data_IF_223814966642
#
_entry.id   IF_223814966642
#
_cell.length_a   1.000
_cell.length_b   1.000
_cell.length_c   1.000
_cell.angle_alpha   90.00
_cell.angle_beta   90.00
_cell.angle_gamma   90.00
#
_symmetry.space_group_name_H-M   'P 1'
#
loop_
_entity.id
_entity.type
_entity.pdbx_description
1 polymer ?
#
# COMPACT_ATOMS: atom_id res chain seq x y z
N UNK A 1 -16.28 3.18 -13.46
CA UNK A 1 -14.80 2.65 -12.61
C UNK A 1 -15.51 3.12 -10.99
N UNK A 2 -15.46 1.66 -9.99
CA UNK A 2 -16.05 2.70 -8.54
C UNK A 2 -14.52 2.03 -8.14
N UNK A 3 -14.01 3.09 -6.93
CA UNK A 3 -12.54 3.04 -6.31
C UNK A 3 -13.06 3.05 -4.91
N UNK A 4 -12.25 2.10 -4.31
CA UNK A 4 -12.35 1.92 -2.89
C UNK A 4 -10.94 2.80 -2.37
N UNK A 5 -11.36 3.98 -1.40
CA UNK A 5 -10.10 4.33 -0.50
C UNK A 5 -10.41 3.69 1.09
N UNK A 6 -9.40 2.65 0.89
CA UNK A 6 -9.61 1.94 2.01
C UNK A 6 -8.36 2.32 3.24
N UNK A 7 -8.60 3.25 4.65
CA UNK A 7 -7.89 3.63 5.33
C UNK A 7 -7.73 3.30 6.71
N UNK A 8 -6.59 2.25 6.89
CA UNK A 8 -6.52 1.57 8.61
C UNK A 8 -6.26 2.96 9.43
N UNK A 9 -6.70 3.23 10.30
CA UNK A 9 -6.70 4.07 11.29
C UNK A 9 -6.60 3.53 12.80
N UNK A 10 -5.67 4.02 13.97
CA UNK A 10 -5.59 3.89 15.17
C UNK A 10 -6.74 4.50 15.97
N UNK A 11 -6.59 5.99 16.33
CA UNK A 11 -7.32 7.10 17.00
C UNK A 11 -7.40 7.81 15.74
N UNK A 12 -6.52 8.77 15.61
CA UNK A 12 -6.77 9.95 15.09
C UNK A 12 -6.02 9.80 13.59
N UNK A 13 -7.23 10.71 12.67
CA UNK A 13 -6.40 11.16 11.54
C UNK A 13 -5.86 12.93 11.37
N UNK A 14 -4.66 12.74 10.97
CA UNK A 14 -4.08 14.38 11.14
C UNK A 14 -5.04 15.25 10.03
N UNK A 15 -5.30 16.40 9.96
CA UNK A 15 -6.04 17.29 9.44
C UNK A 15 -5.23 17.60 7.98
N UNK A 16 -4.10 17.61 7.53
CA UNK A 16 -3.90 17.30 6.66
C UNK A 16 -4.24 16.24 5.56
N UNK A 17 -4.12 14.78 5.80
CA UNK A 17 -4.27 13.86 5.73
C UNK A 17 -5.90 13.68 5.31
N UNK A 18 -6.89 14.04 6.03
CA UNK A 18 -8.37 14.63 6.26
C UNK A 18 -8.42 15.04 5.12
N UNK A 19 -7.93 16.47 4.93
CA UNK A 19 -8.33 17.37 3.46
C UNK A 19 -7.43 16.44 2.21
N UNK A 20 -6.47 16.03 2.08
CA UNK A 20 -6.08 14.58 1.02
C UNK A 20 -7.58 13.66 0.44
N UNK A 21 -8.00 13.58 1.76
CA UNK A 21 -9.37 12.22 1.58
C UNK A 21 -10.32 13.06 0.96
N UNK A 22 -10.81 13.91 1.62
CA UNK A 22 -11.87 14.66 0.65
C UNK A 22 -11.91 15.41 -0.57
N UNK A 23 -10.64 15.77 -0.54
CA UNK A 23 -10.32 16.35 -2.13
C UNK A 23 -10.11 15.38 -2.75
N UNK A 24 -9.74 14.33 -2.97
CA UNK A 24 -9.34 13.34 -3.33
C UNK A 24 -10.70 12.41 -3.74
N UNK A 25 -11.85 12.29 -2.53
CA UNK A 25 -13.18 11.94 -2.75
C UNK A 25 -14.53 12.34 -3.43
N UNK A 26 -13.81 14.12 -3.55
CA UNK A 26 -14.64 15.11 -4.45
C UNK A 26 -14.58 15.08 -5.70
N UNK A 27 -13.23 15.22 -6.45
CA UNK A 27 -12.90 15.03 -7.75
C UNK A 27 -13.37 13.84 -8.31
N UNK A 28 -13.58 12.45 -8.03
CA UNK A 28 -13.67 11.38 -8.50
C UNK A 28 -14.64 10.41 -7.74
N UNK A 29 -15.05 9.03 -8.35
CA UNK A 29 -15.74 8.15 -8.14
C UNK A 29 -14.99 6.85 -7.09
N UNK A 30 -14.61 7.72 -5.91
CA UNK A 30 -13.65 7.09 -5.03
C UNK A 30 -14.54 7.47 -3.58
N UNK A 31 -14.96 5.92 -2.77
CA UNK A 31 -15.52 6.18 -2.13
C UNK A 31 -15.01 6.02 -0.09
N UNK A 32 -14.48 6.07 0.47
CA UNK A 32 -13.72 6.57 1.49
C UNK A 32 -14.12 5.40 2.51
N UNK A 33 -13.24 4.34 3.03
CA UNK A 33 -13.72 3.24 4.11
C UNK A 33 -12.53 3.32 5.23
N UNK A 34 -12.70 3.72 6.59
CA UNK A 34 -11.97 4.13 7.33
C UNK A 34 -12.25 2.95 8.50
N UNK A 35 -10.88 2.21 8.59
CA UNK A 35 -10.92 1.17 9.40
C UNK A 35 -10.62 1.42 10.43
N UNK A 36 -11.28 1.56 11.82
CA UNK A 36 -10.35 1.94 13.38
C UNK A 36 -10.28 0.68 14.64
N UNK A 37 -9.43 0.69 15.38
CA UNK A 37 -9.58 -0.18 16.45
C UNK A 37 -8.90 -1.54 15.73
N UNK A 38 -8.18 -1.77 14.66
CA UNK A 38 -8.08 -3.49 14.24
C UNK A 38 -6.22 -3.16 14.36
N UNK A 39 -5.81 -4.36 14.08
CA UNK A 39 -4.63 -4.51 13.98
C UNK A 39 -4.39 -4.10 12.06
N UNK A 40 -3.37 -3.67 11.97
CA UNK A 40 -3.43 -3.33 10.50
C UNK A 40 -3.60 -3.97 9.85
N UNK A 41 -3.21 -5.19 9.72
CA UNK A 41 -3.32 -6.47 8.48
C UNK A 41 -4.66 -6.62 8.61
N UNK A 42 -5.61 -6.74 9.70
CA UNK A 42 -6.78 -7.04 9.58
C UNK A 42 -7.53 -5.93 9.24
N UNK A 43 -7.60 -4.63 9.12
CA UNK A 43 -7.94 -3.61 8.93
C UNK A 43 -8.13 -3.98 7.44
N UNK A 44 -6.59 -3.94 6.62
CA UNK A 44 -6.09 -3.93 5.18
C UNK A 44 -7.11 -5.52 4.74
N UNK A 45 -7.13 -6.48 5.13
CA UNK A 45 -7.89 -7.62 4.91
C UNK A 45 -9.36 -7.35 4.82
N UNK A 46 -9.75 -6.69 6.06
CA UNK A 46 -11.22 -6.30 5.58
C UNK A 46 -11.57 -5.17 4.94
N UNK A 47 -10.76 -4.54 4.55
CA UNK A 47 -11.28 -3.28 3.36
C UNK A 47 -11.13 -4.03 1.71
N UNK A 48 -10.10 -5.10 1.84
CA UNK A 48 -9.40 -6.50 0.75
C UNK A 48 -11.43 -6.89 0.70
N UNK A 49 -11.35 -7.36 1.30
CA UNK A 49 -13.02 -8.51 1.55
C UNK A 49 -14.22 -7.72 1.05
N UNK A 50 -14.06 -6.05 1.70
CA UNK A 50 -15.26 -5.83 1.54
C UNK A 50 -15.39 -5.35 -0.28
N UNK A 51 -14.24 -4.69 -0.28
CA UNK A 51 -14.16 -4.56 -1.87
C UNK A 51 -14.15 -5.72 -2.84
N UNK A 52 -13.63 -6.28 -2.73
CA UNK A 52 -14.29 -7.94 -3.87
C UNK A 52 -15.65 -8.17 -3.47
N UNK A 53 -16.51 -7.74 -2.37
CA UNK A 53 -17.91 -8.29 -1.98
C UNK A 53 -19.28 -7.22 -2.69
N UNK A 54 -18.38 -5.72 -2.78
CA UNK A 54 -19.44 -4.94 -3.40
C UNK A 54 -18.82 -4.37 -4.55
N UNK A 55 -18.16 -5.30 -5.60
CA UNK A 55 -18.22 -4.73 -7.43
C UNK A 55 -17.51 -3.59 -7.28
N UNK A 56 -16.03 -3.50 -6.13
CA UNK A 56 -15.20 -2.88 -6.47
C UNK A 56 -14.10 -2.72 -7.91
N UNK A 57 -14.03 -2.01 -8.43
CA UNK A 57 -13.03 -1.99 -9.71
C UNK A 57 -11.06 -2.30 -9.12
N UNK A 58 -11.26 -1.12 -8.21
CA UNK A 58 -10.16 -0.59 -7.19
C UNK A 58 -9.97 -1.19 -5.96
N UNK A 59 -8.70 -1.11 -5.36
CA UNK A 59 -8.51 -0.34 -4.20
C UNK A 59 -6.98 0.51 -3.72
N UNK A 60 -7.69 2.00 -3.69
CA UNK A 60 -6.76 2.25 -3.14
C UNK A 60 -6.20 2.53 -1.22
N UNK A 61 -5.60 1.20 -0.81
CA UNK A 61 -4.97 1.77 0.43
C UNK A 61 -4.42 3.23 0.52
N UNK A 62 -4.45 3.77 1.34
CA UNK A 62 -3.53 4.69 2.21
C UNK A 62 -3.84 4.92 3.74
N UNK A 63 -2.74 5.04 4.04
CA UNK A 63 -2.31 5.65 5.31
C UNK A 63 -2.90 6.13 6.09
N UNK A 64 -3.14 6.35 7.36
CA UNK A 64 -3.85 7.39 7.98
C UNK A 64 -2.80 9.06 8.34
N UNK A 65 -1.88 8.79 7.91
CA UNK A 65 -0.42 9.80 7.81
C UNK A 65 -0.07 10.47 6.50
N UNK A 66 -0.69 9.66 5.70
CA UNK A 66 -0.10 10.52 4.70
C UNK A 66 -0.74 11.69 3.78
N UNK A 67 0.15 12.35 2.92
CA UNK A 67 -0.39 13.57 2.32
C UNK A 67 -0.39 13.07 0.68
N UNK A 68 -1.43 13.39 0.27
CA UNK A 68 -1.41 12.98 -1.44
C UNK A 68 -2.97 13.48 -2.08
N UNK A 69 -2.91 13.76 -3.13
CA UNK A 69 -4.16 14.23 -4.09
C UNK A 69 -4.62 13.76 -5.44
N UNK A 70 -5.90 13.89 -5.77
CA UNK A 70 -6.30 13.33 -6.69
C UNK A 70 -5.67 12.95 -7.79
N UNK A 71 -4.74 13.79 -8.40
CA UNK A 71 -3.90 13.74 -9.53
C UNK A 71 -2.78 12.74 -9.57
N UNK A 72 -2.31 12.45 -7.83
CA UNK A 72 -1.75 11.12 -7.66
C UNK A 72 -2.66 9.94 -8.23
N UNK A 73 -3.52 10.17 -7.35
CA UNK A 73 -4.40 8.34 -7.70
C UNK A 73 -4.55 8.16 -9.20
N UNK A 74 -4.86 9.71 -10.23
CA UNK A 74 -4.68 9.49 -11.38
C UNK A 74 -3.73 9.02 -12.31
N UNK A 75 -2.68 9.31 -11.75
CA UNK A 75 -1.43 8.66 -12.55
C UNK A 75 -0.98 7.55 -12.00
N UNK A 76 -1.26 6.45 -11.05
CA UNK A 76 -1.50 5.01 -10.60
C UNK A 76 -1.98 4.27 -11.38
N UNK A 77 -3.44 5.40 -11.90
CA UNK A 77 -4.80 4.68 -12.60
C UNK A 77 -4.06 4.56 -14.27
N UNK A 78 -3.71 5.42 -14.57
CA UNK A 78 -3.00 5.32 -15.98
C UNK A 78 -1.68 4.21 -16.51
N UNK A 79 -1.73 3.91 -15.54
CA UNK A 79 -0.50 2.88 -15.62
C UNK A 79 -1.54 1.72 -16.13
N UNK A 80 -2.41 1.64 -15.77
CA UNK A 80 -3.43 0.18 -15.54
C UNK A 80 -2.67 -1.46 -15.46
N UNK A 81 -2.01 -1.06 -14.46
CA UNK A 81 -1.24 -2.35 -13.94
C UNK A 81 -2.14 -3.05 -12.70
N UNK A 82 -1.80 -4.28 -12.29
CA UNK A 82 -2.46 -4.98 -11.22
C UNK A 82 -2.06 -4.53 -9.67
N UNK A 83 -1.06 -3.94 -9.51
CA UNK A 83 -0.33 -3.34 -8.07
C UNK A 83 0.72 -2.56 -8.16
N UNK A 84 0.16 -1.03 -8.08
CA UNK A 84 1.44 0.37 -8.24
C UNK A 84 0.74 1.35 -7.12
N UNK A 85 2.30 1.51 -6.52
CA UNK A 85 2.47 2.42 -5.47
C UNK A 85 3.23 3.46 -5.73
N UNK A 86 2.95 4.73 -5.24
CA UNK A 86 3.71 5.67 -5.24
C UNK A 86 5.02 5.89 -4.21
N UNK A 87 5.62 6.98 -4.56
CA UNK A 87 7.08 6.80 -3.85
C UNK A 87 6.79 8.11 -2.43
N UNK A 88 7.19 7.20 -1.42
CA UNK A 88 7.39 8.17 -0.40
C UNK A 88 8.52 7.59 0.42
N UNK A 89 8.88 8.47 2.16
CA UNK A 89 10.22 7.49 2.79
C UNK A 89 9.18 7.39 4.23
N UNK A 90 9.72 6.53 4.91
CA UNK A 90 9.64 6.34 6.38
C UNK A 90 9.85 7.78 7.39
N UNK A 91 9.13 7.60 8.05
CA UNK A 91 8.71 8.93 9.32
C UNK A 91 9.59 8.59 10.07
N UNK A 92 10.12 7.44 10.66
CA UNK A 92 10.96 7.04 12.32
C UNK A 92 12.83 6.83 11.52
N UNK A 93 13.26 7.47 12.44
CA UNK A 93 14.66 7.11 12.42
C UNK A 93 15.11 7.61 11.15
N UNK A 94 16.02 6.74 10.12
CA UNK A 94 16.68 7.43 8.77
C UNK A 94 15.51 7.11 7.94
N UNK A 95 15.47 8.55 6.91
CA UNK A 95 14.72 8.66 6.27
C UNK A 95 14.58 7.28 5.28
N UNK A 96 14.30 6.38 5.05
CA UNK A 96 13.80 5.13 3.90
C UNK A 96 13.08 4.99 2.96
N UNK A 97 13.17 4.85 1.64
CA UNK A 97 12.48 4.76 0.78
C UNK A 97 11.66 3.13 1.49
N UNK A 98 10.14 2.92 0.70
CA UNK A 98 9.26 2.00 1.28
C UNK A 98 9.67 1.23 0.03
N UNK A 99 10.27 1.28 -1.21
CA UNK A 99 10.50 0.57 -2.49
C UNK A 99 11.03 -0.23 -2.41
N UNK A 100 11.16 -1.55 -2.61
CA UNK A 100 12.84 -2.51 -2.76
C UNK A 100 12.63 -3.06 -3.80
N UNK A 101 13.79 -3.01 -4.21
CA UNK A 101 14.44 -3.89 -5.56
C UNK A 101 14.25 -5.34 -5.61
N UNK A 102 14.49 -5.67 -4.28
CA UNK A 102 14.80 -7.43 -4.42
C UNK A 102 14.19 -7.42 -3.00
N UNK A 103 13.86 -8.87 -3.09
CA UNK A 103 13.55 -10.00 -1.59
C UNK A 103 15.00 -10.45 -1.57
N UNK A 104 15.42 -10.73 -1.16
CA UNK A 104 16.58 -12.39 -0.88
C UNK A 104 16.03 -12.95 0.48
N UNK A 105 15.67 -14.49 0.07
CA UNK A 105 15.07 -15.35 0.66
C UNK A 105 16.74 -16.00 1.02
N UNK A 106 17.07 -16.63 2.65
CA UNK A 106 17.86 -17.15 3.02
C UNK A 106 17.41 -18.59 2.71
N UNK A 107 17.88 -19.11 2.44
CA UNK A 107 17.46 -20.92 2.31
C UNK A 107 17.84 -21.58 3.96
N UNK A 108 19.06 -20.92 4.43
CA UNK A 108 18.93 -21.68 5.64
C UNK A 108 18.65 -21.61 7.16
N UNK A 109 17.92 -21.34 6.68
CA UNK A 109 17.37 -20.82 8.55
C UNK A 109 16.01 -20.53 8.26
N UNK A 110 15.14 -21.32 8.91
CA UNK A 110 13.60 -21.11 8.94
C UNK A 110 12.82 -19.53 9.78
N UNK A 111 13.86 -18.82 10.38
CA UNK A 111 13.67 -17.76 11.28
C UNK A 111 14.63 -16.67 10.63
N UNK A 112 15.35 -16.50 9.74
CA UNK A 112 15.47 -15.14 9.48
C UNK A 112 14.68 -14.19 8.06
N UNK A 113 14.74 -13.41 9.21
CA UNK A 113 13.86 -12.21 7.71
C UNK A 113 14.72 -12.25 6.36
N UNK A 114 13.62 -12.15 5.25
CA UNK A 114 14.60 -11.69 4.23
C UNK A 114 15.43 -10.64 4.07
N UNK A 115 16.52 -10.53 3.39
CA UNK A 115 16.97 -8.83 3.32
C UNK A 115 16.55 -8.34 1.96
N UNK A 116 16.01 -7.13 2.48
CA UNK A 116 15.19 -6.01 1.84
C UNK A 116 16.10 -5.32 1.38
N UNK A 117 16.16 -5.34 -0.21
CA UNK A 117 17.31 -3.89 -1.01
C UNK A 117 16.17 -3.38 -1.17
N UNK A 118 17.01 -2.02 -0.88
CA UNK A 118 16.05 -0.67 -1.34
C UNK A 118 16.04 -0.49 -2.58
N UNK A 119 14.95 0.39 -3.28
CA UNK A 119 15.14 0.68 -4.53
C UNK A 119 15.62 2.13 -4.77
N UNK A 120 17.02 2.63 -4.82
CA UNK A 120 17.53 3.89 -4.86
C UNK A 120 17.05 5.16 -6.10
N UNK A 121 16.24 4.78 -7.44
CA UNK A 121 15.69 5.59 -7.58
C UNK A 121 14.65 6.18 -7.45
N UNK A 122 14.66 7.46 -7.84
CA UNK A 122 13.73 8.66 -7.28
C UNK A 122 12.87 8.99 -8.41
N UNK A 123 13.36 8.25 -9.47
CA UNK A 123 11.94 8.77 -10.59
C UNK A 123 11.73 7.66 -11.59
N UNK A 124 10.55 7.96 -12.63
CA UNK A 124 9.83 6.94 -13.37
C UNK A 124 9.63 5.78 -12.59
N UNK A 125 8.71 5.70 -13.62
CA UNK A 125 7.81 4.01 -13.63
C UNK A 125 8.41 2.89 -13.71
N UNK A 126 8.08 1.54 -12.91
CA UNK A 126 8.89 0.04 -13.29
C UNK A 126 8.33 -0.48 -12.31
N UNK A 127 8.85 -1.65 -12.30
CA UNK A 127 8.59 -3.05 -11.74
C UNK A 127 9.72 -2.82 -10.13
N UNK A 128 9.02 -2.99 -9.21
CA UNK A 128 9.24 -3.49 -8.16
C UNK A 128 9.20 -4.52 -7.18
N UNK A 129 9.73 -5.42 -6.20
CA UNK A 129 9.61 -6.05 -5.55
C UNK A 129 8.62 -6.51 -4.23
N UNK A 130 8.79 -5.40 -3.69
CA UNK A 130 7.82 -4.49 -2.76
C UNK A 130 7.70 -3.36 -2.63
N UNK A 131 6.74 -3.17 -2.10
CA UNK A 131 6.32 -1.37 -1.63
C UNK A 131 5.50 -1.53 -0.31
N UNK A 132 5.59 -0.17 0.71
CA UNK A 132 4.88 0.08 1.58
C UNK A 132 3.49 0.57 0.77
N UNK A 133 2.43 0.54 1.96
CA UNK A 133 0.92 0.19 1.51
C UNK A 133 0.47 1.78 1.87
N UNK A 134 1.25 2.45 2.07
CA UNK A 134 0.72 3.87 2.81
C UNK A 134 0.00 4.37 1.20
N UNK A 135 0.54 4.60 0.37
CA UNK A 135 -0.38 4.59 -1.28
C UNK A 135 -0.36 3.51 -2.32
N UNK A 136 -1.26 3.06 -2.18
CA UNK A 136 -0.44 1.73 -2.85
C UNK A 136 -2.04 1.45 -3.58
N UNK A 137 -2.51 1.87 -4.88
CA UNK A 137 -3.43 0.81 -5.95
C UNK A 137 -3.19 0.15 -6.66
N UNK A 138 -4.81 -0.76 -6.14
CA UNK A 138 -4.72 -2.56 -6.22
C UNK A 138 -5.95 -2.95 -7.37
N UNK A 139 -5.95 -3.65 -7.94
CA UNK A 139 -7.31 -3.89 -8.99
C UNK A 139 -7.46 -5.14 -8.25
N UNK A 140 -9.23 -4.66 -8.05
CA UNK A 140 -10.05 -5.71 -7.46
C UNK A 140 -9.92 -7.61 -7.62
N UNK A 141 -9.42 -7.13 -8.82
CA UNK A 141 -9.38 -9.10 -9.70
C UNK A 141 -7.87 -9.42 -8.93
N UNK A 142 -6.93 -9.00 -8.79
CA UNK A 142 -5.64 -8.89 -7.83
C UNK A 142 -6.61 -9.42 -6.59
N UNK A 143 -7.19 -9.00 -5.96
CA UNK A 143 -7.45 -9.40 -4.60
C UNK A 143 -8.47 -10.64 -4.42
N UNK A 144 -9.23 -10.49 -5.35
CA UNK A 144 -10.23 -11.71 -5.61
C UNK A 144 -9.57 -13.27 -6.13
N UNK A 145 -8.44 -12.52 -7.12
CA UNK A 145 -7.63 -14.29 -7.42
C UNK A 145 -6.65 -14.09 -6.14
N UNK A 146 -6.15 -13.96 -5.59
CA UNK A 146 -5.02 -13.80 -4.37
C UNK A 146 -6.27 -14.70 -3.09
N UNK A 147 -7.17 -14.37 -2.81
CA UNK A 147 -8.13 -14.98 -1.95
C UNK A 147 -8.81 -16.17 -2.08
N UNK A 148 -8.64 -16.66 -3.57
CA UNK A 148 -8.64 -18.27 -3.95
C UNK A 148 -7.35 -18.93 -2.90
N UNK A 149 -6.44 -17.99 -2.43
CA UNK A 149 -5.37 -19.01 -2.90
C UNK A 149 -5.02 -18.96 -0.88
N UNK A 150 -5.14 -17.96 -0.76
CA UNK A 150 -5.14 -17.19 0.75
C UNK A 150 -6.59 -16.83 1.78
N UNK A 151 -5.87 -17.24 3.08
CA UNK A 151 -7.72 -16.81 4.08
C UNK A 151 -6.85 -15.63 4.44
N UNK A 152 -6.07 -15.09 4.55
CA UNK A 152 -4.94 -13.64 4.90
C UNK A 152 -4.51 -13.19 3.43
N UNK A 153 -4.64 -12.11 3.53
CA UNK A 153 -3.53 -11.35 2.04
C UNK A 153 -2.53 -10.34 3.05
N UNK A 154 -2.78 -9.99 3.83
CA UNK A 154 -1.76 -8.96 4.16
C UNK A 154 -1.11 -10.01 6.35
N UNK A 155 -1.40 -10.65 6.43
CA UNK A 155 -0.95 -11.39 7.58
C UNK A 155 0.60 -11.34 8.07
N UNK A 156 1.25 -10.53 8.63
CA UNK A 156 2.79 -10.70 8.41
C UNK A 156 3.43 -12.27 8.61
N UNK A 157 4.16 -12.56 7.94
CA UNK A 157 4.89 -13.88 7.20
C UNK A 157 6.23 -14.05 7.00
N UNK A 158 6.94 -14.70 7.31
CA UNK A 158 8.44 -14.91 6.86
C UNK A 158 9.41 -13.62 7.84
N UNK A 159 9.29 -12.94 9.04
CA UNK A 159 9.86 -12.10 9.24
C UNK A 159 9.79 -11.05 8.55
N UNK A 160 8.74 -10.49 8.19
CA UNK A 160 8.44 -8.76 7.34
C UNK A 160 7.00 -8.77 7.82
N UNK A 161 7.09 -7.18 7.34
CA UNK A 161 5.54 -6.51 7.77
C UNK A 161 4.28 -6.95 6.56
N UNK A 162 3.39 -6.96 6.81
CA UNK A 162 2.06 -7.00 6.64
C UNK A 162 2.52 -6.75 4.59
N UNK A 163 2.52 -5.93 4.63
CA UNK A 163 3.07 -4.73 2.91
C UNK A 163 3.69 -5.51 2.54
N UNK A 164 4.94 -5.98 2.63
CA UNK A 164 5.92 -6.90 2.54
C UNK A 164 5.49 -8.53 1.92
N UNK A 165 5.01 -8.95 3.14
CA UNK A 165 3.89 -10.52 3.05
C UNK A 165 2.74 -10.04 1.89
N UNK A 166 2.31 -9.60 1.60
CA UNK A 166 0.88 -9.36 0.42
C UNK A 166 2.23 -9.69 -0.75
N UNK A 167 2.86 -8.05 -0.95
CA UNK A 167 4.10 -8.49 -2.19
C UNK A 167 4.26 -9.65 -2.42
N UNK A 168 4.66 -10.52 -1.66
CA UNK A 168 5.47 -12.13 -1.48
C UNK A 168 4.56 -12.90 -2.21
N UNK A 169 3.02 -12.51 -1.65
CA UNK A 169 1.96 -13.46 -1.69
C UNK A 169 1.27 -13.10 -3.28
N UNK A 170 1.53 -11.84 -3.59
CA UNK A 170 0.69 -11.72 -4.74
C UNK A 170 2.03 -12.26 -5.76
N UNK A 171 3.16 -11.73 -5.71
CA UNK A 171 4.23 -12.67 -6.53
C UNK A 171 4.12 -14.27 -7.02
N UNK A 172 3.59 -14.97 -6.21
CA UNK A 172 3.62 -15.97 -5.73
C UNK A 172 2.28 -16.46 -6.32
N UNK A 173 1.17 -15.81 -6.76
CA UNK A 173 -0.17 -15.95 -7.62
C UNK A 173 0.01 -14.84 -8.61
N UNK A 174 1.45 -14.82 -9.26
CA UNK A 174 1.32 -14.55 -10.62
C UNK A 174 1.59 -12.85 -10.69
N UNK A 175 1.25 -11.96 -9.79
CA UNK A 175 1.05 -10.68 -10.11
C UNK A 175 2.21 -9.79 -9.28
N UNK A 176 3.26 -8.90 -10.26
CA UNK A 176 3.87 -8.07 -9.99
C UNK A 176 2.83 -6.47 -9.23
N UNK A 177 4.47 -5.92 -8.92
CA UNK A 177 4.58 -5.15 -8.33
C UNK A 177 5.09 -3.79 -8.77
N UNK A 178 4.06 -3.28 -9.52
CA UNK A 178 5.48 -1.38 -9.53
C UNK A 178 5.11 -0.22 -8.92
N UNK A 179 5.69 0.59 -9.17
CA UNK A 179 5.87 1.72 -8.86
C UNK A 179 6.21 3.13 -9.54
N UNK A 180 5.30 3.87 -9.51
CA UNK A 180 5.59 5.50 -9.64
C UNK A 180 6.41 6.45 -8.91
N UNK A 181 7.85 6.30 -9.14
CA UNK A 181 8.21 7.41 -8.60
C UNK A 181 8.25 8.83 -8.42
N UNK A 182 7.42 9.35 -9.83
CA UNK A 182 7.31 10.51 -9.74
C UNK A 182 5.95 11.31 -8.81
N UNK A 183 4.99 10.13 -8.45
CA UNK A 183 4.08 10.40 -7.50
C UNK A 183 5.15 10.15 -6.22
N UNK A 184 5.12 11.69 -5.43
CA UNK A 184 5.78 11.59 -4.16
C UNK A 184 4.82 12.57 -3.49
N UNK A 185 4.83 11.31 -2.36
CA UNK A 185 3.47 11.53 -1.53
C UNK A 185 4.57 12.38 -0.51
N UNK A 186 3.91 13.16 0.71
CA UNK A 186 4.15 13.36 2.06
C UNK A 186 3.53 12.39 2.82
N UNK A 187 4.68 12.14 3.96
CA UNK A 187 4.67 11.31 5.03
C UNK A 187 4.44 11.79 6.18
N UNK A 188 3.24 12.03 6.77
CA UNK A 188 3.46 13.11 8.59
C UNK A 188 4.36 12.36 9.56
N UNK A 189 5.43 12.42 9.82
CA UNK A 189 6.10 12.57 11.36
C UNK A 189 5.97 13.07 12.28
N UNK A 190 6.17 12.94 13.48
CA UNK A 190 6.12 13.80 15.26
C UNK A 190 7.80 13.92 14.81
N UNK A 191 8.38 15.49 14.59
CA UNK A 191 9.56 15.65 15.40
C UNK A 191 9.13 16.17 17.04
N UNK A 192 9.92 15.20 18.10
CA UNK A 192 10.10 15.52 19.11
C UNK A 192 11.20 16.92 18.73
N UNK A 193 11.40 17.92 19.28
CA UNK A 193 11.92 19.56 20.11
C UNK A 193 12.40 18.87 21.32
N UNK A 194 13.57 18.73 21.50
CA UNK A 194 14.48 18.52 22.74
C UNK A 194 14.79 20.10 23.24
#
# INVERSE_FOLDING_TARGET
MKILLGMPCVHEIPTKTVISLLQTAKKGAVEPMLVEGSLIYDARDSIANFAVNNDYDYVLYADSDMIFCADDLNRLLAHNVGICSGLYVTRRGEQKNVLYEKIITRRRYPYRAPKLIEDNRTTGFGRVAACGFGFCLIKTSVLKSMLKRYKSLFEPKWGVGEDIAFCIRAKRCGFYTFADRDVKLGHIGEKVYE
#
